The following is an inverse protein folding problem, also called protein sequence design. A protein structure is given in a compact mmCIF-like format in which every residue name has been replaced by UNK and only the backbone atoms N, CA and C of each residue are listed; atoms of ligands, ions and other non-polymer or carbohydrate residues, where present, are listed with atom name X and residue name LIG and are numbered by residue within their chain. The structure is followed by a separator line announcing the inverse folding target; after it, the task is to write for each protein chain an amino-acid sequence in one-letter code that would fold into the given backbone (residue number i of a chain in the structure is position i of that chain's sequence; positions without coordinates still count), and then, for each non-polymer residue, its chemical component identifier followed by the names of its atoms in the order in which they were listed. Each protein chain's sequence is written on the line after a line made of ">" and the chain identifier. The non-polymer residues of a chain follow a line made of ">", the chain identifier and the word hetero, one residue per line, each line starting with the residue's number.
data_IF_618402120652
#
_entry.id   IF_618402120652
#
_cell.length_a   1.000
_cell.length_b   1.000
_cell.length_c   1.000
_cell.angle_alpha   90.00
_cell.angle_beta   90.00
_cell.angle_gamma   90.00
#
_symmetry.space_group_name_H-M   'P 1'
#
loop_
_entity.id
_entity.type
_entity.pdbx_description
1 polymer ?
#
# COMPACT_ATOMS: atom_id res chain seq x y z
N UNK A 1 7.47 -25.44 17.05
CA UNK A 1 7.59 -26.48 16.55
C UNK A 1 7.35 -25.83 14.64
N UNK A 2 7.90 -24.86 14.38
CA UNK A 2 8.74 -24.39 12.67
C UNK A 2 7.55 -23.90 12.15
N UNK A 3 5.91 -23.42 12.88
CA UNK A 3 5.40 -23.31 11.92
C UNK A 3 4.33 -22.02 11.57
N UNK A 4 4.14 -21.60 10.69
CA UNK A 4 3.78 -19.79 10.74
C UNK A 4 2.35 -20.13 9.95
N UNK A 5 2.02 -19.20 10.39
CA UNK A 5 0.29 -18.41 10.44
C UNK A 5 0.31 -17.61 9.59
N UNK A 6 -1.14 -17.15 8.66
CA UNK A 6 -0.88 -15.59 8.07
C UNK A 6 -1.99 -15.39 8.71
N UNK A 7 -1.80 -13.84 9.80
CA UNK A 7 -2.98 -13.35 10.53
C UNK A 7 -3.17 -11.87 10.10
N UNK A 8 -2.96 -11.51 9.27
CA UNK A 8 -3.50 -9.95 8.47
C UNK A 8 -4.74 -9.36 8.80
N UNK A 9 -5.66 -9.98 8.73
CA UNK A 9 -6.54 -9.85 8.88
C UNK A 9 -7.53 -9.63 10.38
N UNK A 10 -6.57 -10.61 11.15
CA UNK A 10 -7.10 -11.05 12.88
C UNK A 10 -6.42 -9.67 13.23
N UNK A 11 -5.23 -8.98 13.00
CA UNK A 11 -3.87 -8.47 13.26
C UNK A 11 -4.63 -6.89 13.05
N UNK A 12 -5.48 -6.45 11.98
CA UNK A 12 -5.86 -5.22 12.03
C UNK A 12 -5.03 -4.47 9.99
N UNK A 13 -4.04 -5.93 10.03
CA UNK A 13 -3.04 -4.87 8.87
C UNK A 13 -3.57 -5.37 7.29
N UNK A 14 -4.53 -5.94 7.26
CA UNK A 14 -4.99 -6.44 6.03
C UNK A 14 -5.34 -5.41 5.09
N UNK A 15 -5.83 -5.49 3.54
CA UNK A 15 -6.42 -4.17 2.60
C UNK A 15 -5.31 -3.30 2.51
N UNK A 16 -4.32 -3.28 2.53
CA UNK A 16 -3.39 -1.89 2.43
C UNK A 16 -3.32 -1.09 1.07
N UNK A 17 -3.76 -1.54 0.12
CA UNK A 17 -4.24 -1.30 -1.44
C UNK A 17 -2.41 -1.71 -1.76
N UNK A 18 -2.18 -1.41 -3.32
CA UNK A 18 -1.36 -1.23 -3.93
C UNK A 18 -0.01 -0.82 -3.23
N UNK A 19 0.99 -1.75 -2.37
CA UNK A 19 1.79 -2.11 -1.46
C UNK A 19 3.77 -2.12 -2.36
N UNK A 20 4.21 -1.25 -2.13
CA UNK A 20 5.74 -0.87 -2.66
C UNK A 20 6.85 -1.41 -2.04
N UNK A 21 6.46 -1.21 -0.79
CA UNK A 21 7.32 -1.57 0.41
C UNK A 21 6.37 -1.58 1.94
N UNK A 22 7.37 -2.08 2.96
CA UNK A 22 6.70 -2.56 4.11
C UNK A 22 8.01 -2.22 5.27
N UNK A 23 7.80 -1.50 6.21
CA UNK A 23 9.05 -0.97 7.12
C UNK A 23 8.66 -1.15 8.31
N UNK A 24 9.24 -1.72 10.04
CA UNK A 24 8.75 -2.35 10.82
C UNK A 24 9.98 -0.97 11.49
N UNK A 25 9.40 -0.01 12.03
CA UNK A 25 10.32 0.63 13.23
C UNK A 25 9.24 1.18 14.34
N UNK A 26 9.90 1.22 15.55
CA UNK A 26 9.04 2.24 16.78
C UNK A 26 9.37 3.31 16.47
N UNK A 27 8.20 3.95 16.03
CA UNK A 27 7.89 5.35 15.75
C UNK A 27 7.58 6.09 16.70
N UNK A 28 6.83 5.83 17.95
CA UNK A 28 6.43 6.32 19.06
C UNK A 28 7.30 6.34 20.29
N UNK A 29 8.22 5.77 20.17
CA UNK A 29 9.36 5.10 21.06
C UNK A 29 8.63 4.27 22.52
N UNK A 30 7.69 3.50 22.07
CA UNK A 30 6.85 2.67 23.11
C UNK A 30 7.55 1.50 23.82
N UNK A 31 8.50 0.81 22.48
CA UNK A 31 9.05 -0.24 22.76
C UNK A 31 8.96 -1.55 21.66
N UNK A 32 7.40 -1.57 20.92
CA UNK A 32 7.12 -2.19 20.06
C UNK A 32 7.17 -1.74 18.85
N UNK A 33 7.71 -2.23 17.63
CA UNK A 33 8.06 -2.13 16.43
C UNK A 33 6.93 -2.00 15.67
N UNK A 34 6.26 -0.61 15.23
CA UNK A 34 5.00 -0.30 14.08
C UNK A 34 5.41 -0.82 12.60
N UNK A 35 4.23 -0.75 11.95
CA UNK A 35 4.36 -1.16 10.40
C UNK A 35 3.92 -0.03 9.69
N UNK A 36 4.76 0.70 9.05
CA UNK A 36 4.42 1.16 7.79
C UNK A 36 4.77 0.93 6.33
N UNK A 37 3.98 1.24 5.80
CA UNK A 37 3.17 0.83 4.30
C UNK A 37 3.39 2.14 3.46
N UNK A 38 3.91 1.93 2.21
CA UNK A 38 4.32 2.67 0.80
C UNK A 38 3.45 2.04 0.43
N UNK A 39 2.51 3.55 -0.62
CA UNK A 39 1.63 2.64 -1.05
C UNK A 39 1.11 3.84 -2.51
N UNK A 40 0.20 2.82 -3.39
CA UNK A 40 -0.13 3.73 -4.62
C UNK A 40 0.62 3.37 -6.06
N UNK A 41 -0.11 3.85 -7.35
CA UNK A 41 0.27 2.76 -8.18
C UNK A 41 -0.33 4.24 -9.06
N UNK A 42 0.64 4.94 -10.47
CA UNK A 42 0.56 5.57 -11.31
C UNK A 42 -0.91 5.54 -11.88
N UNK A 43 -1.50 4.38 -12.00
CA UNK A 43 -2.70 3.86 -12.92
C UNK A 43 -3.02 2.24 -12.68
N UNK A 44 -4.03 2.45 -12.26
CA UNK A 44 -4.49 1.16 -11.98
C UNK A 44 -4.91 0.11 -13.06
N UNK A 45 -3.97 -0.63 -13.20
CA UNK A 45 -3.61 -1.63 -14.49
C UNK A 45 -4.13 -2.91 -14.18
N UNK A 46 -5.03 -3.19 -13.02
CA UNK A 46 -6.04 -4.32 -12.52
C UNK A 46 -7.02 -3.95 -12.76
N UNK A 47 -7.85 -2.81 -13.28
CA UNK A 47 -8.86 -2.32 -13.68
C UNK A 47 -9.63 -3.29 -15.00
N UNK A 48 -10.68 -4.21 -14.80
CA UNK A 48 -10.84 -5.13 -15.40
C UNK A 48 -11.96 -4.58 -16.82
N UNK A 49 -12.69 -2.96 -16.34
CA UNK A 49 -13.44 -2.67 -17.24
C UNK A 49 -12.89 -1.70 -18.09
N UNK A 50 -11.35 -0.88 -17.92
CA UNK A 50 -10.11 -0.87 -18.71
C UNK A 50 -9.54 -1.71 -19.47
N UNK A 51 -9.03 -2.38 -18.96
CA UNK A 51 -9.05 -3.46 -20.08
C UNK A 51 -9.96 -4.21 -20.86
N UNK A 52 -11.25 -4.27 -20.51
CA UNK A 52 -12.24 -4.80 -21.82
C UNK A 52 -12.18 -3.35 -22.70
N UNK A 53 -12.33 -2.78 -22.39
CA UNK A 53 -12.33 -1.42 -23.34
C UNK A 53 -11.36 -1.48 -24.17
N UNK A 54 -10.22 -1.40 -23.80
CA UNK A 54 -8.68 -1.58 -24.86
C UNK A 54 -8.41 -2.31 -25.44
N UNK A 55 -9.03 -4.13 -25.32
CA UNK A 55 -9.36 -5.21 -25.72
C UNK A 55 -10.02 -5.36 -26.83
N UNK A 56 -11.34 -4.00 -26.45
CA UNK A 56 -12.02 -3.96 -27.88
C UNK A 56 -11.95 -2.72 -28.92
N UNK A 57 -10.43 -2.68 -28.71
CA UNK A 57 -9.75 -1.56 -29.38
C UNK A 57 -9.23 -2.46 -30.37
N UNK A 58 -8.91 -3.33 -30.57
CA UNK A 58 -8.42 -4.23 -31.08
C UNK A 58 -6.62 -4.02 -31.23
N UNK A 59 -6.08 -3.69 -31.21
CA UNK A 59 -4.50 -2.66 -31.39
C UNK A 59 -4.31 -1.79 -32.43
N UNK A 60 -5.81 -1.28 -31.72
CA UNK A 60 -5.87 0.35 -33.03
C UNK A 60 -4.94 1.36 -31.73
N UNK A 61 -4.60 1.11 -30.94
CA UNK A 61 -3.91 2.42 -30.02
C UNK A 61 -2.58 1.17 -29.60
N UNK A 62 -1.84 2.51 -29.50
CA UNK A 62 -0.36 2.13 -28.86
C UNK A 62 -0.60 1.70 -27.58
N UNK A 63 0.64 0.88 -27.02
CA UNK A 63 0.74 0.41 -25.56
C UNK A 63 0.72 2.06 -24.66
N UNK A 64 1.19 3.27 -24.65
CA UNK A 64 1.05 4.53 -24.22
C UNK A 64 -0.55 4.98 -24.06
N UNK A 65 -1.19 4.58 -25.03
CA UNK A 65 -2.34 5.38 -25.10
C UNK A 65 -3.25 4.20 -24.55
N UNK A 66 -3.51 3.14 -24.50
CA UNK A 66 -3.72 1.76 -23.89
C UNK A 66 -3.79 2.10 -22.25
N UNK A 67 -2.31 2.65 -21.40
CA UNK A 67 -1.91 3.17 -20.17
C UNK A 67 -2.67 3.72 -19.65
N UNK A 68 -2.73 5.69 -20.51
CA UNK A 68 -3.77 6.18 -19.69
C UNK A 68 -5.22 5.82 -20.25
N UNK A 69 -5.63 4.83 -20.61
CA UNK A 69 -7.05 4.07 -20.14
C UNK A 69 -7.76 3.58 -18.78
N UNK A 70 -6.50 3.32 -18.45
CA UNK A 70 -6.75 2.34 -16.55
C UNK A 70 -6.89 3.81 -15.75
N UNK A 71 -7.78 4.21 -14.96
CA UNK A 71 -8.02 4.57 -14.02
C UNK A 71 -6.46 5.33 -13.30
N UNK A 72 -6.90 6.36 -12.81
CA UNK A 72 -5.08 6.16 -11.64
C UNK A 72 -5.25 6.41 -10.33
N UNK A 73 -4.05 5.62 -9.67
CA UNK A 73 -4.48 4.72 -8.51
C UNK A 73 -4.02 5.26 -7.10
N UNK A 74 -3.88 7.25 -7.26
CA UNK A 74 -2.87 7.46 -5.99
C UNK A 74 -3.54 6.51 -4.31
N UNK A 75 -3.06 5.97 -4.20
CA UNK A 75 -3.49 5.41 -2.88
C UNK A 75 -2.92 5.95 -1.47
N UNK A 76 -3.25 6.49 -0.33
CA UNK A 76 -2.58 7.04 0.79
C UNK A 76 -1.69 5.51 1.14
N UNK A 77 -0.61 5.99 1.84
CA UNK A 77 0.22 5.34 2.79
C UNK A 77 -0.22 5.02 4.14
N UNK A 78 0.34 3.92 4.72
CA UNK A 78 -0.62 3.54 5.40
C UNK A 78 0.61 3.49 6.93
N UNK A 79 0.36 3.57 8.11
CA UNK A 79 0.90 3.33 9.17
C UNK A 79 -0.25 2.54 10.22
N UNK A 80 1.02 1.92 10.70
CA UNK A 80 -0.25 0.86 11.86
C UNK A 80 0.82 0.68 13.33
N UNK A 81 -0.20 1.09 14.10
CA UNK A 81 0.52 0.95 15.56
C UNK A 81 -0.05 -0.02 16.23
N UNK A 82 1.60 -0.39 16.65
CA UNK A 82 1.64 -2.31 17.45
C UNK A 82 0.97 -1.70 18.82
N UNK A 83 0.04 -2.40 19.33
CA UNK A 83 -0.55 -2.42 20.48
C UNK A 83 0.06 -3.94 21.29
N UNK A 84 1.04 -4.75 20.87
CA UNK A 84 1.66 -5.27 22.15
C UNK A 84 1.10 -6.67 22.46
N UNK A 85 -0.44 -7.06 21.70
CA UNK A 85 -1.01 -7.96 21.88
C UNK A 85 -1.51 -8.70 20.20
N UNK A 86 -0.43 -8.75 19.49
CA UNK A 86 -0.80 -9.10 18.07
C UNK A 86 -1.66 -8.31 16.87
N UNK A 87 -2.07 -7.44 17.82
CA UNK A 87 -3.10 -6.41 16.79
C UNK A 87 -2.47 -4.69 16.84
N UNK A 88 -2.95 -4.56 15.53
CA UNK A 88 -2.47 -3.19 15.01
C UNK A 88 -4.02 -2.30 15.32
N UNK A 89 -3.11 -1.21 15.42
CA UNK A 89 -4.35 0.18 14.79
C UNK A 89 -3.72 1.15 13.90
N UNK A 90 -4.72 1.55 13.07
CA UNK A 90 -4.38 1.90 11.90
C UNK A 90 -4.00 3.65 12.35
N UNK A 91 -2.87 4.44 12.32
CA UNK A 91 -2.31 5.68 12.87
C UNK A 91 -1.90 6.71 11.47
N UNK A 92 -2.07 6.43 10.57
CA UNK A 92 -1.25 6.75 9.11
C UNK A 92 -1.59 8.54 8.88
N UNK A 93 -3.30 8.80 9.96
CA UNK A 93 -3.62 9.87 9.74
C UNK A 93 -2.86 11.17 10.83
N UNK A 94 -3.36 10.20 11.93
CA UNK A 94 -2.55 10.97 13.29
C UNK A 94 -1.13 11.29 13.25
N UNK A 95 -0.08 10.27 12.30
CA UNK A 95 1.41 10.46 12.63
C UNK A 95 1.57 11.43 11.55
N UNK A 96 0.56 11.77 10.21
CA UNK A 96 0.96 12.38 9.09
C UNK A 96 1.78 12.04 7.99
N UNK A 97 1.52 10.68 8.29
CA UNK A 97 2.17 10.07 6.89
C UNK A 97 1.11 9.50 5.88
N UNK A 98 -0.10 10.04 5.99
CA UNK A 98 -1.11 9.81 5.37
C UNK A 98 -1.85 11.06 4.89
N UNK A 99 -1.14 12.37 4.29
CA UNK A 99 -1.70 13.65 4.11
C UNK A 99 -2.46 13.60 3.22
N UNK A 100 -1.88 12.86 1.88
CA UNK A 100 -2.90 13.05 0.55
C UNK A 100 -2.64 11.51 -0.29
N UNK A 101 -3.74 11.15 -1.07
CA UNK A 101 -3.52 10.17 -2.07
C UNK A 101 -2.20 10.47 -2.51
N UNK A 102 -1.21 9.30 -2.65
CA UNK A 102 0.05 9.96 -3.50
C UNK A 102 0.08 8.47 -4.00
N UNK A 103 1.49 8.73 -4.75
CA UNK A 103 2.18 7.19 -5.14
C UNK A 103 3.84 7.11 -4.87
N UNK A 104 4.18 6.26 -3.67
CA UNK A 104 4.99 5.80 -3.22
C UNK A 104 5.53 4.57 -3.42
N UNK A 105 6.78 4.84 -4.40
CA UNK A 105 7.44 3.66 -4.83
C UNK A 105 8.41 2.53 -3.83
N UNK A 106 8.43 2.52 -2.98
CA UNK A 106 9.43 1.97 -1.66
C UNK A 106 9.38 3.21 -0.12
N UNK A 107 10.04 2.55 0.88
CA UNK A 107 10.29 3.28 1.67
C UNK A 107 12.03 2.54 2.25
N UNK A 108 12.69 3.62 3.02
CA UNK A 108 13.91 3.35 3.86
C UNK A 108 13.65 3.85 4.86
N UNK A 109 14.70 2.88 5.75
CA UNK A 109 15.06 4.19 7.14
C UNK A 109 16.53 3.91 6.99
N UNK A 110 17.20 5.01 7.52
CA UNK A 110 18.52 5.22 7.99
C UNK A 110 18.94 5.30 9.84
N UNK A 111 19.60 5.52 9.95
CA UNK A 111 20.62 5.81 11.47
C UNK A 111 21.96 6.69 11.21
N UNK A 112 22.00 7.48 11.45
CA UNK A 112 23.44 8.27 11.66
C UNK A 112 24.43 7.88 12.48
#
# INVERSE_FOLDING_TARGET
>A
DGTWAQIAEMAGVDGSEWTWGSLFLDVDLDGFEDLLVANGHGRDMRDGDALERITGLRGSVTWNEAKSLYPELPTRNRAFRNRGDLTFEEVAEEWGFSRSPDVSHGIASGDL
#
